data_IF_821920090248
#
_entry.id   IF_821920090248
#
_cell.length_a   1.000
_cell.length_b   1.000
_cell.length_c   1.000
_cell.angle_alpha   90.00
_cell.angle_beta   90.00
_cell.angle_gamma   90.00
#
_symmetry.space_group_name_H-M   'P 1'
#
loop_
_entity.id
_entity.type
_entity.pdbx_description
1 polymer ?
#
# COMPACT_ATOMS: atom_id res chain seq x y z
N UNK A 1 13.80 1.34 10.35
CA UNK A 1 12.57 0.74 10.25
C UNK A 1 12.03 -0.66 9.57
N UNK A 2 11.76 -1.66 9.99
CA UNK A 2 11.86 -2.71 9.12
C UNK A 2 10.37 -2.58 9.35
N UNK A 3 9.96 -3.70 8.25
CA UNK A 3 8.45 -3.77 7.89
C UNK A 3 7.94 -5.46 7.54
N UNK A 4 6.93 -6.14 8.28
CA UNK A 4 6.61 -7.45 7.12
C UNK A 4 5.78 -6.97 6.86
N UNK A 5 5.68 -6.74 5.81
CA UNK A 5 4.84 -6.43 5.01
C UNK A 5 4.66 -7.44 3.68
N UNK A 6 2.93 -7.94 3.36
CA UNK A 6 2.56 -8.47 2.50
C UNK A 6 2.78 -7.99 1.10
N UNK A 7 3.40 -8.73 0.45
CA UNK A 7 3.21 -8.37 -1.58
C UNK A 7 1.85 -8.44 -1.87
N UNK A 8 1.27 -6.89 -2.30
CA UNK A 8 0.49 -6.99 -2.90
C UNK A 8 0.78 -7.33 -4.21
N UNK A 9 0.22 -8.73 -5.08
CA UNK A 9 0.41 -9.46 -5.64
C UNK A 9 -0.63 -8.26 -7.00
N UNK A 10 0.34 -7.52 -7.77
CA UNK A 10 -0.66 -6.70 -9.05
C UNK A 10 0.72 -7.28 -10.10
N UNK A 11 0.14 -7.95 -10.71
CA UNK A 11 0.72 -8.09 -12.19
C UNK A 11 -0.05 -6.94 -12.82
N UNK A 12 0.37 -6.12 -12.92
CA UNK A 12 0.24 -4.76 -13.77
C UNK A 12 0.13 -5.38 -15.24
N UNK A 13 -1.18 -6.19 -15.66
CA UNK A 13 -1.80 -6.71 -16.61
C UNK A 13 -2.67 -5.72 -17.46
N UNK A 14 -2.35 -5.83 -18.71
CA UNK A 14 -2.27 -4.86 -20.13
C UNK A 14 -3.68 -4.58 -20.17
N UNK A 15 -4.50 -3.23 -19.73
CA UNK A 15 -5.63 -3.15 -20.35
C UNK A 15 -5.69 -2.66 -21.84
N UNK A 16 -7.15 -3.78 -22.72
CA UNK A 16 -7.30 -3.74 -24.18
C UNK A 16 -7.49 -2.66 -24.96
N UNK A 17 -7.06 -1.46 -24.54
CA UNK A 17 -7.27 -0.26 -25.09
C UNK A 17 -6.04 0.40 -26.00
N UNK A 18 -5.14 -0.37 -26.27
CA UNK A 18 -3.82 0.25 -26.79
C UNK A 18 -2.96 1.95 -26.47
N UNK A 19 -3.07 2.34 -24.97
CA UNK A 19 -2.57 3.11 -24.58
C UNK A 19 -1.47 2.86 -23.51
N UNK A 20 -0.20 2.62 -23.98
CA UNK A 20 0.67 2.18 -23.14
C UNK A 20 1.48 3.08 -21.91
N UNK A 21 2.15 4.01 -22.32
CA UNK A 21 2.92 4.54 -22.17
C UNK A 21 2.38 5.89 -21.18
N UNK A 22 1.26 6.35 -21.33
CA UNK A 22 0.90 7.67 -20.43
C UNK A 22 -0.28 7.29 -19.12
N UNK A 23 -0.88 6.25 -19.06
CA UNK A 23 -1.63 5.34 -17.87
C UNK A 23 -0.54 5.10 -17.15
N UNK A 24 0.68 4.54 -17.47
CA UNK A 24 1.79 4.26 -16.27
C UNK A 24 2.16 5.32 -15.48
N UNK A 25 2.15 6.68 -16.13
CA UNK A 25 2.88 7.57 -15.59
C UNK A 25 1.65 8.33 -14.32
N UNK A 26 0.55 8.67 -14.78
CA UNK A 26 -0.48 8.77 -13.66
C UNK A 26 -0.58 8.26 -12.85
N UNK A 27 -0.11 6.45 -12.82
CA UNK A 27 -0.71 5.93 -11.59
C UNK A 27 0.35 5.93 -10.84
N UNK A 28 1.98 6.15 -11.46
CA UNK A 28 3.24 6.02 -10.88
C UNK A 28 3.34 7.21 -10.29
N UNK A 29 2.31 8.82 -10.43
CA UNK A 29 2.21 9.70 -10.06
C UNK A 29 1.83 10.17 -8.74
N UNK A 30 -0.07 9.94 -8.54
CA UNK A 30 -0.79 9.54 -7.96
C UNK A 30 -0.15 8.55 -6.74
N UNK A 31 0.27 7.07 -6.83
CA UNK A 31 0.95 6.46 -6.01
C UNK A 31 2.20 7.02 -5.15
N UNK A 32 2.82 8.21 -5.46
CA UNK A 32 3.73 9.03 -5.39
C UNK A 32 3.05 10.10 -3.79
N UNK A 33 2.10 11.02 -4.98
CA UNK A 33 1.16 11.75 -3.68
C UNK A 33 1.26 11.06 -2.64
N UNK A 34 0.07 10.08 -2.94
CA UNK A 34 -0.58 9.14 -1.82
C UNK A 34 0.71 8.64 -0.53
N UNK A 35 1.93 8.33 -1.39
CA UNK A 35 2.92 7.67 -0.42
C UNK A 35 3.58 8.73 0.30
N UNK A 36 3.72 10.01 -0.41
CA UNK A 36 4.32 11.24 0.40
C UNK A 36 3.44 11.69 1.36
N UNK A 37 2.60 11.13 1.61
CA UNK A 37 1.59 11.75 2.95
C UNK A 37 2.99 11.30 4.07
N UNK A 38 2.94 10.46 4.40
CA UNK A 38 4.31 9.98 5.48
C UNK A 38 4.84 11.07 5.26
N UNK A 39 5.62 11.54 4.53
CA UNK A 39 7.20 12.54 4.54
C UNK A 39 6.39 13.66 5.57
N UNK A 40 5.29 13.67 4.59
CA UNK A 40 4.44 15.42 4.57
C UNK A 40 4.14 15.45 6.43
N UNK A 41 3.20 14.43 7.09
CA UNK A 41 2.25 14.76 8.17
C UNK A 41 2.78 13.78 9.39
N UNK A 42 3.76 12.51 8.99
CA UNK A 42 4.23 11.54 10.00
C UNK A 42 2.96 11.23 10.66
N UNK A 43 3.44 9.54 11.11
CA UNK A 43 2.22 8.71 11.45
C UNK A 43 2.88 8.17 13.33
N UNK A 44 3.98 8.98 13.72
CA UNK A 44 4.81 8.82 14.63
C UNK A 44 5.47 7.85 14.80
N UNK A 45 6.46 7.55 15.69
CA UNK A 45 7.69 6.72 15.78
C UNK A 45 7.21 5.26 16.42
N UNK A 46 6.43 5.44 17.80
CA UNK A 46 6.60 4.70 19.00
C UNK A 46 5.71 3.06 18.38
N UNK A 47 4.70 3.27 17.93
CA UNK A 47 4.19 2.13 17.80
C UNK A 47 3.51 1.87 16.50
N UNK A 48 3.80 2.87 15.40
CA UNK A 48 3.35 2.93 13.94
C UNK A 48 2.24 2.68 14.18
N UNK A 49 1.11 2.59 15.16
CA UNK A 49 -0.46 2.70 15.30
C UNK A 49 -1.35 3.65 13.99
N UNK A 50 -2.16 3.18 13.58
CA UNK A 50 -3.61 4.26 13.09
C UNK A 50 -4.21 4.99 14.09
N UNK A 51 -3.45 5.79 15.46
CA UNK A 51 -4.59 6.50 16.14
C UNK A 51 -5.45 7.01 15.44
N UNK A 52 -6.78 7.75 16.20
CA UNK A 52 -7.71 8.52 15.99
C UNK A 52 -6.81 10.05 15.85
N UNK A 53 -6.08 10.38 16.53
CA UNK A 53 -5.37 11.66 16.78
C UNK A 53 -4.93 11.32 15.36
N UNK A 54 -3.62 10.99 14.97
CA UNK A 54 -2.92 10.90 13.30
C UNK A 54 -4.09 10.89 12.55
N UNK A 55 -5.08 9.96 12.44
CA UNK A 55 -6.42 9.93 11.47
C UNK A 55 -6.63 11.77 11.39
N UNK A 56 -7.10 12.27 12.37
CA UNK A 56 -7.40 13.88 12.83
C UNK A 56 -6.92 14.87 12.36
N UNK A 57 -5.22 14.41 12.26
CA UNK A 57 -4.28 15.62 11.94
C UNK A 57 -4.97 16.58 10.29
N UNK A 58 -4.77 17.80 10.61
CA UNK A 58 -5.47 18.30 9.40
C UNK A 58 -4.82 18.51 7.89
N UNK A 59 -5.61 17.52 7.13
CA UNK A 59 -4.63 16.80 6.01
C UNK A 59 -5.37 15.11 5.47
N UNK A 60 -4.77 15.07 4.36
CA UNK A 60 -5.05 12.96 4.10
C UNK A 60 -3.79 12.44 4.63
N UNK A 61 -3.72 11.40 5.08
CA UNK A 61 -3.07 10.13 5.28
C UNK A 61 -3.66 8.60 5.32
N UNK A 62 -4.44 8.60 5.37
CA UNK A 62 -5.26 7.46 4.88
C UNK A 62 -5.03 6.99 3.21
N UNK A 63 -3.89 7.28 2.67
CA UNK A 63 -3.73 6.89 1.18
C UNK A 63 -2.45 6.26 1.76
N UNK A 64 -1.44 6.70 2.01
CA UNK A 64 -0.26 6.25 2.87
C UNK A 64 -0.39 5.34 3.58
N UNK A 65 -1.43 5.03 4.59
CA UNK A 65 -1.53 3.88 5.88
C UNK A 65 -2.24 2.95 4.70
N UNK A 66 -3.29 3.29 3.86
CA UNK A 66 -3.70 2.05 3.44
C UNK A 66 -2.41 1.45 2.28
N UNK A 67 -1.72 2.15 2.08
CA UNK A 67 -0.56 1.35 0.64
C UNK A 67 0.16 0.66 1.49
N UNK A 68 0.66 0.73 2.38
CA UNK A 68 1.64 0.05 3.67
C UNK A 68 1.19 -0.86 4.41
N UNK A 69 -0.55 -1.29 4.30
CA UNK A 69 -0.94 -1.79 5.55
C UNK A 69 -0.78 -3.39 5.09
N UNK A 70 -0.18 -3.85 6.35
CA UNK A 70 0.50 -5.03 6.23
C UNK A 70 -0.69 -6.09 5.31
N UNK A 71 -1.97 -6.26 6.19
CA UNK A 71 -3.08 -7.41 5.66
C UNK A 71 -3.12 -7.25 4.18
N UNK A 72 -2.74 -6.05 3.81
CA UNK A 72 -3.80 -6.01 2.37
C UNK A 72 -2.57 -6.57 1.51
N UNK A 73 -3.34 -7.05 0.59
CA UNK A 73 -2.53 -7.90 -0.15
C UNK A 73 -3.07 -8.13 -1.90
N UNK A 74 -4.19 -7.57 -2.19
CA UNK A 74 -5.30 -7.46 -3.13
C UNK A 74 -5.04 -6.14 -4.06
N UNK A 75 -4.68 -5.98 -4.93
CA UNK A 75 -5.09 -4.68 -5.36
C UNK A 75 -5.25 -4.44 -6.85
N UNK A 76 -6.38 -3.63 -7.17
CA UNK A 76 -7.00 -3.16 -8.15
C UNK A 76 -6.89 -1.42 -8.45
N UNK A 77 -6.04 -0.91 -9.86
CA UNK A 77 -6.33 0.52 -9.57
C UNK A 77 -7.10 0.54 -11.06
N UNK A 78 -7.63 1.50 -11.57
CA UNK A 78 -8.25 2.31 -12.61
C UNK A 78 -7.73 3.65 -13.00
N UNK A 79 -7.97 3.89 -13.97
CA UNK A 79 -7.36 5.36 -14.35
C UNK A 79 -8.45 5.47 -15.53
N UNK A 80 -9.00 6.86 -15.59
CA UNK A 80 -9.93 7.11 -16.36
C UNK A 80 -9.72 8.95 -16.68
N UNK A 81 -9.60 9.28 -17.80
CA UNK A 81 -8.85 10.99 -18.30
C UNK A 81 -10.69 11.10 -18.58
N UNK A 82 -10.76 12.36 -17.98
CA UNK A 82 -12.19 13.49 -18.33
C UNK A 82 -11.28 14.46 -19.14
N UNK A 83 -12.19 15.45 -19.76
CA UNK A 83 -11.45 16.85 -20.15
C UNK A 83 -11.11 17.74 -19.36
N UNK A 84 -11.22 17.84 -18.34
CA UNK A 84 -10.63 18.51 -17.58
C UNK A 84 -9.81 18.02 -15.86
N UNK A 85 -9.83 16.89 -15.96
CA UNK A 85 -8.79 16.17 -14.80
C UNK A 85 -8.54 14.63 -15.18
N UNK A 86 -8.06 13.67 -14.29
CA UNK A 86 -7.77 12.63 -14.70
C UNK A 86 -7.93 11.95 -13.14
N UNK A 87 -8.70 10.87 -12.96
CA UNK A 87 -9.60 10.25 -12.16
C UNK A 87 -8.14 8.78 -11.92
N UNK A 88 -7.67 8.56 -10.86
CA UNK A 88 -6.66 7.24 -10.44
C UNK A 88 -7.28 6.91 -9.04
N UNK A 89 -8.00 5.82 -9.39
CA UNK A 89 -8.62 5.33 -8.15
C UNK A 89 -7.69 3.25 -7.87
N UNK A 90 -7.33 3.44 -6.31
CA UNK A 90 -6.80 1.92 -6.59
C UNK A 90 -7.87 1.39 -5.07
N UNK A 91 -8.24 0.29 -5.34
CA UNK A 91 -8.82 -0.38 -3.94
C UNK A 91 -8.34 -1.65 -3.64
N UNK A 92 -8.02 -1.63 -2.25
CA UNK A 92 -7.13 -2.67 -1.57
C UNK A 92 -8.05 -3.66 -0.83
N UNK A 93 -7.75 -4.95 -0.85
CA UNK A 93 -8.44 -5.85 -0.36
C UNK A 93 -7.20 -6.88 0.70
N UNK A 94 -7.48 -7.28 1.76
CA UNK A 94 -8.55 -6.44 2.63
C UNK A 94 -8.10 -5.66 2.72
N UNK A 95 -9.66 -4.50 3.27
CA UNK A 95 -9.08 -3.34 3.89
C UNK A 95 -7.95 -3.35 4.70
N UNK A 96 -7.60 -2.22 4.73
CA UNK A 96 -6.91 -1.42 6.03
C UNK A 96 -7.47 -0.14 6.41
N UNK A 97 -6.64 1.19 7.05
CA UNK A 97 -6.87 1.73 7.60
C UNK A 97 -7.83 1.42 9.56
N UNK A 98 -7.91 0.59 9.89
CA UNK A 98 -8.61 0.39 11.06
C UNK A 98 -7.93 1.24 12.29
N UNK A 99 -8.65 1.90 12.45
CA UNK A 99 -8.31 3.06 13.35
C UNK A 99 -8.01 2.07 14.96
N UNK A 100 -6.88 2.10 15.67
CA UNK A 100 -6.73 1.32 16.98
C UNK A 100 -5.27 0.88 16.37
N UNK A 101 -5.54 -0.20 14.97
CA UNK A 101 -4.42 -1.25 15.00
C UNK A 101 -3.14 -0.64 14.25
N UNK A 102 -2.03 -1.24 14.32
CA UNK A 102 -0.63 -1.22 13.61
C UNK A 102 -1.01 -1.09 12.11
N UNK A 103 0.01 -0.24 11.78
CA UNK A 103 -0.55 0.07 9.98
C UNK A 103 0.34 -1.08 9.73
N UNK A 104 1.14 -1.42 9.84
CA UNK A 104 2.21 -3.03 9.98
C UNK A 104 2.82 -3.40 11.54
N UNK A 105 3.17 -4.09 11.42
CA UNK A 105 4.30 -4.94 12.31
C UNK A 105 5.53 -4.52 12.24
N UNK A 106 5.64 -3.47 13.37
CA UNK A 106 7.57 -2.71 13.48
C UNK A 106 8.50 -4.48 13.80
N UNK A 107 9.48 -4.52 12.44
CA UNK A 107 10.36 -5.85 12.93
C UNK A 107 11.21 -6.16 11.89
N UNK A 108 11.91 -7.25 12.18
CA UNK A 108 12.66 -7.47 10.59
C UNK A 108 11.84 -8.05 9.48
N UNK A 109 12.29 -8.08 8.17
CA UNK A 109 11.75 -8.65 7.05
C UNK A 109 11.93 -9.78 6.74
N UNK A 110 10.83 -10.61 6.15
CA UNK A 110 10.83 -11.53 5.82
C UNK A 110 12.37 -12.51 5.62
N UNK A 111 13.08 -13.89 5.90
CA UNK A 111 14.10 -14.14 5.32
C UNK A 111 13.73 -15.83 5.22
N UNK A 112 12.56 -16.28 6.03
CA UNK A 112 12.32 -17.34 5.47
C UNK A 112 11.02 -17.44 5.74
N UNK A 113 10.22 -18.73 5.31
CA UNK A 113 8.48 -18.54 4.97
C UNK A 113 7.83 -18.78 5.82
N UNK A 114 8.60 -19.06 7.09
CA UNK A 114 7.92 -18.63 8.87
C UNK A 114 8.08 -17.47 9.00
N UNK A 115 8.79 -16.91 8.82
CA UNK A 115 9.22 -15.16 9.38
C UNK A 115 7.60 -14.21 9.11
N UNK A 116 6.60 -14.81 7.87
CA UNK A 116 5.52 -14.72 7.68
C UNK A 116 4.28 -14.32 8.78
N UNK A 117 4.48 -15.72 9.46
CA UNK A 117 3.43 -15.69 10.32
C UNK A 117 1.87 -15.65 9.56
N UNK A 118 1.34 -16.51 8.31
CA UNK A 118 0.14 -16.32 7.60
C UNK A 118 0.27 -17.59 7.06
N UNK A 119 -1.20 -18.54 7.33
CA UNK A 119 -1.03 -19.39 6.18
C UNK A 119 -0.92 -19.39 4.46
N UNK A 120 -0.68 -20.52 3.76
CA UNK A 120 -0.27 -19.92 2.42
C UNK A 120 0.59 -19.04 1.96
N UNK A 121 1.19 -18.68 3.17
CA UNK A 121 2.42 -17.92 2.69
C UNK A 121 4.02 -18.20 2.48
N UNK A 122 4.61 -17.66 1.24
CA UNK A 122 5.95 -17.66 1.16
C UNK A 122 6.80 -16.25 1.10
N UNK A 123 8.27 -16.34 1.96
CA UNK A 123 8.93 -15.16 1.70
C UNK A 123 9.77 -14.98 0.23
N UNK A 124 9.35 -13.54 -0.16
CA UNK A 124 10.14 -13.28 -1.16
C UNK A 124 11.49 -12.71 -0.58
N UNK A 125 12.32 -13.79 -0.79
CA UNK A 125 13.37 -13.23 -0.18
C UNK A 125 14.48 -11.76 -0.60
N UNK A 126 14.03 -11.77 -1.86
CA UNK A 126 14.83 -10.53 -2.87
C UNK A 126 14.10 -9.47 -2.03
N UNK A 127 12.96 -9.26 -2.34
CA UNK A 127 11.91 -8.00 -2.05
C UNK A 127 11.78 -7.92 -0.46
N UNK A 128 12.10 -9.68 0.32
CA UNK A 128 11.84 -9.24 1.68
C UNK A 128 9.90 -9.21 2.36
N UNK A 129 9.40 -9.24 1.65
CA UNK A 129 7.80 -9.18 1.52
C UNK A 129 7.29 -10.94 1.20
N UNK A 130 5.87 -10.83 2.03
CA UNK A 130 5.51 -12.00 2.00
C UNK A 130 3.97 -12.40 0.87
N UNK A 131 4.78 -13.14 0.31
CA UNK A 131 3.61 -13.14 -0.91
C UNK A 131 2.14 -14.42 -0.56
N UNK A 132 0.95 -14.03 -0.36
CA UNK A 132 0.32 -14.26 -0.24
C UNK A 132 -0.27 -15.25 -1.77
N UNK A 133 -0.73 -17.24 -1.21
CA UNK A 133 -1.29 -17.48 -2.38
C UNK A 133 -2.41 -17.89 -2.29
#
# INVERSE_FOLDING_TARGET
MTAKLKKVLGDMQLDADGGILHKRTERVSSCKVWFDELAKRGVGQEDNVLTQEVWNKPGQIGHYTQMVWQDTYRLGCYVHRCPSMTYVVCQYGPRGNWIGDPIYEMGNPCKTDDDCMCSNCKCSRKEALCIVH
#
